data_IF_702981030453
#
_entry.id   IF_702981030453
#
_cell.length_a   1.000
_cell.length_b   1.000
_cell.length_c   1.000
_cell.angle_alpha   90.00
_cell.angle_beta   90.00
_cell.angle_gamma   90.00
#
_symmetry.space_group_name_H-M   'P 1'
#
loop_
_entity.id
_entity.type
_entity.pdbx_description
1 polymer ?
#
# COMPACT_ATOMS: atom_id res chain seq x y z
N UNK A 1 9.76 -28.06 -30.32
CA UNK A 1 11.16 -27.96 -31.28
C UNK A 1 11.84 -27.89 -30.13
N UNK A 2 13.09 -28.51 -29.74
CA UNK A 2 13.97 -28.08 -28.98
C UNK A 2 14.83 -27.10 -29.62
N UNK A 3 14.57 -25.78 -29.70
CA UNK A 3 15.55 -24.97 -29.80
C UNK A 3 17.22 -25.23 -29.59
N UNK A 4 18.03 -25.62 -30.22
CA UNK A 4 19.87 -25.99 -30.26
C UNK A 4 20.42 -24.34 -29.85
N UNK A 5 21.56 -24.26 -28.82
CA UNK A 5 21.74 -23.21 -28.20
C UNK A 5 22.06 -22.39 -29.60
N UNK A 6 22.92 -23.09 -30.66
CA UNK A 6 23.42 -22.38 -31.87
C UNK A 6 23.00 -21.33 -32.82
N UNK A 7 21.29 -21.50 -32.33
CA UNK A 7 20.56 -20.23 -33.54
C UNK A 7 19.82 -19.25 -32.54
N UNK A 8 19.75 -18.92 -31.56
CA UNK A 8 19.25 -17.89 -30.78
C UNK A 8 19.12 -16.43 -31.38
N UNK A 9 19.80 -16.03 -32.29
CA UNK A 9 20.28 -14.80 -32.44
C UNK A 9 19.58 -14.68 -33.64
N UNK A 10 19.00 -13.56 -33.73
CA UNK A 10 17.91 -12.30 -34.73
C UNK A 10 18.80 -11.62 -35.46
N UNK A 11 18.89 -11.44 -36.54
CA UNK A 11 19.64 -10.16 -36.99
C UNK A 11 18.76 -8.60 -37.17
N UNK A 12 19.15 -7.84 -37.37
CA UNK A 12 18.29 -6.26 -37.13
C UNK A 12 17.66 -6.47 -38.53
N UNK A 13 17.62 -6.94 -39.80
CA UNK A 13 16.76 -6.99 -40.95
C UNK A 13 15.90 -8.43 -40.47
N UNK A 14 15.87 -9.29 -40.07
CA UNK A 14 14.76 -10.46 -39.50
C UNK A 14 13.90 -9.71 -38.34
N UNK A 15 14.71 -9.06 -37.44
CA UNK A 15 13.58 -8.22 -36.81
C UNK A 15 12.67 -7.11 -36.78
N UNK A 16 13.17 -6.08 -38.02
CA UNK A 16 12.56 -5.76 -38.64
C UNK A 16 11.29 -5.70 -39.52
N UNK A 17 11.46 -7.27 -39.95
CA UNK A 17 9.86 -7.82 -40.72
C UNK A 17 9.29 -8.26 -39.53
N UNK A 18 9.95 -8.41 -38.29
CA UNK A 18 8.73 -9.00 -37.40
C UNK A 18 7.83 -8.05 -36.70
N UNK A 19 8.54 -6.98 -36.44
CA UNK A 19 8.32 -5.66 -35.58
C UNK A 19 6.59 -5.50 -36.15
N UNK A 20 5.94 -5.69 -37.68
CA UNK A 20 5.09 -5.66 -38.66
C UNK A 20 3.96 -6.89 -38.68
N UNK A 21 4.89 -8.11 -38.19
CA UNK A 21 4.05 -9.11 -38.55
C UNK A 21 3.28 -9.12 -37.21
N UNK A 22 1.05 -9.43 -37.48
CA UNK A 22 0.56 -9.74 -36.26
C UNK A 22 1.49 -10.85 -35.33
N UNK A 23 1.62 -10.97 -34.46
CA UNK A 23 2.04 -12.10 -33.27
C UNK A 23 2.79 -11.84 -32.22
N UNK A 24 2.29 -12.10 -30.75
CA UNK A 24 3.07 -11.68 -29.75
C UNK A 24 4.51 -11.82 -29.41
N UNK A 25 5.04 -10.72 -30.10
CA UNK A 25 6.25 -10.32 -30.36
C UNK A 25 6.59 -9.35 -29.22
N UNK A 26 7.42 -9.64 -27.60
CA UNK A 26 7.80 -8.62 -26.92
C UNK A 26 9.39 -8.65 -27.13
N UNK A 27 9.55 -7.19 -27.31
CA UNK A 27 11.06 -6.27 -27.44
C UNK A 27 11.54 -6.14 -25.60
N UNK A 28 12.77 -7.02 -25.25
CA UNK A 28 12.83 -5.83 -24.06
C UNK A 28 14.24 -5.72 -23.81
N UNK A 29 14.56 -4.74 -24.10
CA UNK A 29 16.03 -4.03 -23.70
C UNK A 29 16.26 -3.59 -22.62
N UNK A 30 17.71 -4.51 -22.21
CA UNK A 30 18.13 -4.84 -20.71
C UNK A 30 19.64 -4.00 -20.79
N UNK A 31 19.68 -2.86 -21.39
CA UNK A 31 20.61 -1.58 -21.35
C UNK A 31 19.98 -0.84 -20.43
N UNK A 32 20.86 0.22 -20.02
CA UNK A 32 20.78 1.04 -18.44
C UNK A 32 19.85 2.18 -19.49
N UNK A 33 18.89 2.44 -18.41
CA UNK A 33 17.47 3.32 -18.55
C UNK A 33 17.84 4.55 -19.17
N UNK A 34 19.29 5.18 -18.78
CA UNK A 34 19.76 6.11 -19.56
C UNK A 34 19.80 6.21 -20.93
N UNK A 35 20.57 5.39 -21.62
CA UNK A 35 21.28 4.59 -22.85
C UNK A 35 19.58 4.49 -23.12
N UNK A 36 18.59 3.63 -22.49
CA UNK A 36 17.24 3.22 -23.32
C UNK A 36 16.32 4.25 -23.48
N UNK A 37 16.14 5.15 -22.64
CA UNK A 37 15.54 6.37 -22.76
C UNK A 37 16.30 7.64 -23.79
N UNK A 38 17.47 7.53 -23.57
CA UNK A 38 18.10 8.58 -25.17
C UNK A 38 17.70 7.76 -26.37
N UNK A 39 17.35 6.80 -26.78
CA UNK A 39 17.34 6.18 -27.71
C UNK A 39 16.71 4.63 -27.95
N UNK A 40 15.87 4.17 -28.03
CA UNK A 40 15.69 2.35 -28.18
C UNK A 40 14.63 2.59 -29.54
N UNK A 41 14.71 0.73 -29.89
CA UNK A 41 13.90 0.39 -30.79
C UNK A 41 12.62 0.24 -30.75
N UNK A 42 11.74 0.90 -31.52
CA UNK A 42 10.15 1.49 -31.34
C UNK A 42 9.61 0.22 -31.19
N UNK A 43 8.87 0.40 -30.01
CA UNK A 43 7.92 -0.50 -29.16
C UNK A 43 8.98 -1.45 -28.19
N UNK A 44 10.20 -1.96 -28.33
CA UNK A 44 10.70 -1.93 -27.04
C UNK A 44 10.32 -1.07 -25.78
N UNK A 45 10.93 -2.72 -24.56
CA UNK A 45 10.43 -1.79 -23.24
C UNK A 45 12.02 -2.13 -22.78
N UNK A 46 12.26 -1.32 -21.62
CA UNK A 46 13.19 -1.64 -20.73
C UNK A 46 12.86 -2.17 -19.48
N UNK A 47 13.55 -3.43 -19.46
CA UNK A 47 13.85 -4.78 -18.58
C UNK A 47 14.55 -5.09 -17.71
N UNK A 48 14.66 -4.94 -16.73
CA UNK A 48 15.95 -5.29 -15.32
C UNK A 48 15.66 -6.97 -15.39
N UNK A 49 16.26 -7.88 -15.16
CA UNK A 49 16.25 -9.22 -14.84
C UNK A 49 17.29 -9.89 -14.04
N UNK A 50 16.94 -9.31 -12.85
CA UNK A 50 17.55 -9.76 -11.89
C UNK A 50 16.88 -10.84 -11.25
N UNK A 51 17.28 -11.48 -9.68
CA UNK A 51 16.98 -12.54 -9.56
C UNK A 51 15.37 -12.78 -8.92
N UNK A 52 15.02 -11.39 -8.62
CA UNK A 52 13.73 -11.24 -8.14
C UNK A 52 12.83 -11.52 -9.53
N UNK A 53 13.00 -10.75 -10.62
CA UNK A 53 12.64 -11.34 -11.78
C UNK A 53 12.09 -12.32 -12.55
N UNK A 54 13.06 -13.49 -12.23
CA UNK A 54 13.72 -14.58 -12.34
C UNK A 54 12.08 -15.64 -11.69
N UNK A 55 12.17 -15.07 -10.31
CA UNK A 55 11.12 -16.27 -10.11
C UNK A 55 9.78 -15.76 -9.97
N UNK A 56 9.68 -14.05 -9.93
CA UNK A 56 8.13 -13.39 -9.73
C UNK A 56 7.36 -13.23 -11.50
N UNK A 57 8.31 -13.19 -12.36
CA UNK A 57 7.90 -12.53 -13.70
C UNK A 57 8.28 -13.53 -14.68
N UNK A 58 9.22 -14.73 -15.00
CA UNK A 58 9.32 -15.28 -15.67
C UNK A 58 8.25 -16.73 -16.15
N UNK A 59 7.54 -16.83 -14.99
CA UNK A 59 6.52 -18.14 -15.07
C UNK A 59 5.47 -17.50 -15.52
N UNK A 60 5.30 -15.74 -15.60
CA UNK A 60 4.09 -15.50 -16.09
C UNK A 60 4.45 -15.04 -16.98
N UNK A 61 5.07 -15.05 -18.18
CA UNK A 61 5.45 -14.46 -19.45
C UNK A 61 4.55 -15.76 -20.42
N UNK A 62 3.99 -15.43 -21.18
CA UNK A 62 3.06 -16.65 -22.29
C UNK A 62 4.10 -17.17 -22.85
N UNK A 63 4.13 -18.49 -22.85
CA UNK A 63 5.18 -19.30 -23.21
C UNK A 63 5.01 -19.37 -25.24
N UNK A 64 3.64 -18.72 -25.56
CA UNK A 64 3.67 -18.79 -26.83
C UNK A 64 4.24 -17.29 -27.18
N UNK A 65 4.35 -16.69 -26.60
CA UNK A 65 5.00 -15.17 -26.97
C UNK A 65 6.47 -15.21 -27.87
N UNK A 66 7.01 -15.06 -28.53
CA UNK A 66 8.50 -14.43 -28.92
C UNK A 66 9.08 -12.98 -27.87
N UNK A 67 10.19 -13.66 -27.59
CA UNK A 67 10.78 -12.76 -26.66
C UNK A 67 12.03 -12.57 -27.43
N UNK A 68 12.21 -10.82 -27.65
CA UNK A 68 13.99 -10.53 -28.10
C UNK A 68 14.74 -9.81 -27.39
N UNK A 69 15.17 -10.33 -26.90
CA UNK A 69 16.30 -9.66 -25.62
C UNK A 69 17.29 -8.85 -26.90
N UNK A 70 17.59 -7.39 -26.05
CA UNK A 70 18.27 -6.27 -26.96
C UNK A 70 19.22 -5.72 -25.59
N UNK A 71 20.79 -5.68 -25.72
CA UNK A 71 21.64 -5.21 -24.43
C UNK A 71 22.88 -4.57 -25.36
N UNK A 72 23.40 -3.83 -25.28
CA UNK A 72 24.90 -3.61 -25.85
C UNK A 72 26.00 -3.58 -24.90
N UNK A 73 26.75 -4.17 -25.13
CA UNK A 73 27.58 -5.67 -26.70
C UNK A 73 26.04 -6.41 -25.59
N UNK A 74 25.16 -7.11 -26.97
CA UNK A 74 24.97 -8.52 -26.87
C UNK A 74 24.93 -9.71 -26.40
N UNK A 75 25.76 -9.87 -25.77
CA UNK A 75 26.37 -11.16 -24.94
C UNK A 75 25.62 -11.19 -23.28
N UNK A 76 25.25 -10.18 -23.22
CA UNK A 76 24.03 -10.37 -21.88
C UNK A 76 22.67 -10.26 -22.33
N UNK A 77 22.23 -9.91 -23.14
CA UNK A 77 21.09 -10.28 -23.92
C UNK A 77 20.81 -11.94 -24.73
N UNK A 78 22.54 -12.40 -24.97
CA UNK A 78 22.23 -13.54 -25.50
C UNK A 78 22.16 -14.85 -24.02
N UNK A 79 23.11 -14.77 -22.89
CA UNK A 79 22.97 -14.82 -21.68
C UNK A 79 21.76 -14.98 -21.03
N UNK A 80 20.75 -14.14 -21.06
CA UNK A 80 19.50 -13.88 -20.60
C UNK A 80 18.51 -14.51 -21.39
N UNK A 81 18.64 -14.57 -22.59
CA UNK A 81 17.68 -15.55 -24.04
C UNK A 81 17.77 -16.92 -23.49
N UNK A 82 19.40 -17.63 -23.16
CA UNK A 82 19.30 -19.14 -22.58
C UNK A 82 18.92 -19.26 -21.53
N UNK A 83 18.88 -18.19 -20.43
CA UNK A 83 18.11 -18.70 -19.29
C UNK A 83 17.24 -18.74 -19.59
N UNK A 84 15.75 -17.87 -20.40
CA UNK A 84 14.89 -17.71 -20.46
C UNK A 84 13.96 -18.77 -20.60
N UNK A 85 15.06 -19.73 -21.83
CA UNK A 85 14.36 -21.00 -22.43
C UNK A 85 14.43 -22.08 -21.47
N UNK A 86 15.23 -22.36 -20.91
CA UNK A 86 15.42 -22.95 -19.92
C UNK A 86 14.21 -23.34 -18.68
N UNK A 87 13.69 -21.69 -18.47
CA UNK A 87 12.19 -21.81 -18.36
C UNK A 87 10.95 -22.33 -18.82
N UNK A 88 11.36 -22.64 -20.22
CA UNK A 88 10.27 -23.15 -20.82
C UNK A 88 9.77 -21.90 -22.22
N UNK A 89 10.39 -20.35 -21.96
CA UNK A 89 10.18 -19.50 -23.01
C UNK A 89 10.84 -19.53 -24.68
N UNK A 90 10.22 -18.90 -25.32
CA UNK A 90 10.77 -18.89 -26.71
C UNK A 90 11.24 -17.32 -26.94
N UNK A 91 12.41 -17.34 -26.05
CA UNK A 91 13.40 -16.11 -26.31
C UNK A 91 14.73 -16.40 -26.96
N UNK A 92 14.80 -15.12 -28.09
CA UNK A 92 15.78 -14.49 -28.79
C UNK A 92 16.46 -13.44 -28.39
N UNK A 93 17.75 -13.54 -29.02
CA UNK A 93 18.18 -11.86 -28.98
C UNK A 93 18.95 -11.24 -29.73
N UNK A 94 19.03 -10.29 -30.29
CA UNK A 94 19.29 -9.12 -31.00
C UNK A 94 20.99 -8.86 -31.66
N UNK A 95 21.37 -9.94 -32.52
CA UNK A 95 23.37 -10.21 -32.66
C UNK A 95 23.60 -8.73 -32.93
N UNK A 96 25.03 -8.60 -32.45
CA UNK A 96 25.58 -7.23 -32.34
C UNK A 96 24.41 -6.12 -31.57
N UNK A 97 23.52 -5.77 -30.47
CA UNK A 97 22.87 -5.46 -29.63
C UNK A 97 22.26 -4.35 -30.42
N UNK A 98 21.93 -2.99 -29.67
CA UNK A 98 21.37 -2.37 -29.86
C UNK A 98 22.20 -1.02 -31.35
N UNK A 99 23.38 -1.16 -30.96
CA UNK A 99 23.99 -0.92 -32.17
C UNK A 99 24.21 -1.24 -33.58
N UNK A 100 23.77 -2.24 -33.81
CA UNK A 100 23.56 -2.88 -35.14
C UNK A 100 21.75 -2.68 -35.37
N UNK A 101 21.41 -1.95 -34.46
CA UNK A 101 19.66 -1.82 -35.32
C UNK A 101 19.41 -0.44 -36.01
N UNK A 102 18.99 -1.03 -37.74
CA UNK A 102 18.95 -0.17 -38.80
C UNK A 102 17.71 0.28 -39.11
N UNK A 103 16.58 0.09 -37.76
CA UNK A 103 14.77 0.08 -38.24
C UNK A 103 15.09 1.96 -37.42
N UNK A 104 13.40 1.98 -37.32
CA UNK A 104 12.85 3.11 -36.73
C UNK A 104 13.38 2.84 -35.18
N UNK A 105 13.48 3.92 -34.58
CA UNK A 105 14.03 3.80 -33.23
C UNK A 105 12.94 5.09 -32.45
N UNK A 106 12.75 5.06 -30.65
CA UNK A 106 11.91 6.05 -30.18
C UNK A 106 12.66 6.64 -29.23
N UNK A 107 12.38 7.60 -28.53
CA UNK A 107 13.01 8.36 -27.44
C UNK A 107 12.29 8.35 -26.57
N UNK A 108 12.50 8.57 -25.22
CA UNK A 108 12.31 8.32 -24.02
C UNK A 108 11.29 7.20 -23.11
N UNK A 109 10.55 7.76 -21.95
CA UNK A 109 10.09 6.79 -21.64
C UNK A 109 9.39 5.91 -22.37
N UNK A 110 9.33 4.35 -21.98
CA UNK A 110 8.36 3.53 -23.05
C UNK A 110 7.35 3.37 -21.99
N UNK A 111 6.00 3.28 -22.55
CA UNK A 111 4.80 3.47 -21.72
C UNK A 111 4.85 4.89 -21.18
N UNK A 112 3.48 5.45 -21.15
CA UNK A 112 3.23 7.10 -19.77
C UNK A 112 2.79 5.75 -18.81
N UNK A 113 3.57 7.03 -17.49
CA UNK A 113 3.52 6.92 -16.34
C UNK A 113 2.81 7.35 -15.35
N UNK A 114 2.28 7.02 -14.09
CA UNK A 114 1.13 7.86 -13.61
C UNK A 114 2.09 7.40 -12.15
N UNK A 115 2.32 8.27 -11.24
CA UNK A 115 2.47 8.63 -9.57
C UNK A 115 1.49 8.09 -8.95
N UNK A 116 1.67 7.67 -7.89
CA UNK A 116 0.47 7.18 -6.70
C UNK A 116 -0.55 8.65 -6.73
N UNK A 117 -0.14 9.64 -6.43
CA UNK A 117 -0.56 11.02 -6.06
C UNK A 117 -1.49 11.56 -7.41
N UNK A 118 -0.53 11.36 -8.47
CA UNK A 118 -1.24 11.97 -9.63
C UNK A 118 -2.71 10.50 -10.03
N UNK A 119 -2.48 9.19 -9.92
CA UNK A 119 -3.36 8.18 -10.14
C UNK A 119 -4.66 8.64 -9.10
N UNK A 120 -4.69 8.58 -7.58
CA UNK A 120 -5.60 9.24 -6.38
C UNK A 120 -6.11 10.72 -7.29
N UNK A 121 -5.79 11.19 -7.86
CA UNK A 121 -6.17 12.69 -8.64
C UNK A 121 -7.28 12.44 -9.48
N UNK A 122 -6.56 11.83 -10.47
CA UNK A 122 -7.46 11.53 -11.76
C UNK A 122 -8.48 10.18 -11.86
N UNK A 123 -8.13 9.40 -10.69
CA UNK A 123 -9.84 8.36 -10.05
C UNK A 123 -10.78 9.77 -9.19
N UNK A 124 -10.85 10.41 -8.89
CA UNK A 124 -11.53 11.54 -7.81
C UNK A 124 -12.25 12.39 -9.48
N UNK A 125 -11.82 12.52 -10.39
CA UNK A 125 -12.01 12.90 -11.43
C UNK A 125 -13.17 12.33 -12.55
N UNK A 126 -13.09 10.54 -12.34
CA UNK A 126 -13.84 9.63 -12.71
C UNK A 126 -13.33 9.36 -14.57
N UNK A 127 -12.36 9.92 -14.45
CA UNK A 127 -11.52 9.83 -16.18
C UNK A 127 -10.55 8.93 -16.34
N UNK A 128 -10.18 8.14 -15.55
CA UNK A 128 -9.51 6.51 -15.76
C UNK A 128 -10.35 5.35 -15.59
N UNK A 129 -9.78 4.59 -15.76
CA UNK A 129 -10.19 3.01 -15.61
C UNK A 129 -8.83 2.66 -15.79
N UNK A 130 -8.92 1.67 -13.62
CA UNK A 130 -7.91 0.98 -13.64
C UNK A 130 -7.81 -0.34 -14.22
N UNK A 131 -6.85 -0.89 -14.80
CA UNK A 131 -6.75 -2.24 -15.23
C UNK A 131 -5.82 -2.86 -14.22
N UNK A 132 -6.09 -4.16 -13.58
CA UNK A 132 -5.58 -4.88 -12.74
C UNK A 132 -4.92 -5.85 -13.46
N UNK A 133 -3.61 -6.46 -13.66
CA UNK A 133 -2.98 -7.49 -14.87
C UNK A 133 -2.75 -8.78 -13.42
N UNK A 134 -3.11 -8.79 -12.50
CA UNK A 134 -2.29 -9.83 -11.32
C UNK A 134 -3.90 -10.92 -12.04
N UNK A 135 -3.37 -12.33 -11.30
CA UNK A 135 -4.53 -13.14 -11.56
C UNK A 135 -5.72 -13.11 -10.41
N UNK A 136 -6.58 -14.06 -10.97
CA UNK A 136 -8.03 -13.76 -9.53
C UNK A 136 -7.91 -13.81 -8.52
N UNK A 137 -6.70 -14.58 -8.07
CA UNK A 137 -6.90 -14.99 -6.68
C UNK A 137 -6.34 -13.99 -5.90
N UNK A 138 -5.14 -13.31 -6.56
CA UNK A 138 -4.17 -12.19 -6.22
C UNK A 138 -5.18 -11.00 -5.91
N UNK A 139 -6.31 -10.78 -6.76
CA UNK A 139 -7.19 -9.58 -7.57
C UNK A 139 -8.22 -9.52 -6.20
N UNK A 140 -8.66 -10.88 -5.71
CA UNK A 140 -9.85 -10.86 -4.75
C UNK A 140 -9.30 -10.62 -3.70
N UNK A 141 -8.40 -10.99 -3.00
CA UNK A 141 -7.75 -10.67 -1.96
C UNK A 141 -7.54 -9.08 -1.68
N UNK A 142 -7.54 -8.07 -2.40
CA UNK A 142 -7.24 -7.22 -2.07
C UNK A 142 -7.28 -6.29 -4.09
N UNK A 143 -7.61 -5.38 -3.78
CA UNK A 143 -7.70 -4.45 -5.11
C UNK A 143 -7.87 -3.03 -4.79
N UNK A 144 -7.31 -2.03 -5.70
CA UNK A 144 -8.26 -0.74 -5.95
C UNK A 144 -9.52 -0.71 -5.72
N UNK A 145 -10.15 -0.18 -5.30
CA UNK A 145 -11.81 -0.16 -5.55
C UNK A 145 -12.28 0.86 -6.96
N UNK A 146 -13.04 -0.48 -8.07
CA UNK A 146 -13.42 0.22 -9.35
C UNK A 146 -12.53 0.00 -10.16
N UNK A 147 -11.22 -0.80 -9.98
CA UNK A 147 -10.24 -1.75 -11.26
C UNK A 147 -11.01 -2.57 -11.67
N UNK A 148 -10.97 -2.88 -13.01
CA UNK A 148 -11.25 -3.53 -13.96
C UNK A 148 -9.99 -5.29 -13.80
N UNK A 149 -10.21 -6.39 -13.35
CA UNK A 149 -9.05 -7.30 -13.48
C UNK A 149 -9.50 -7.58 -14.98
N UNK A 150 -8.60 -8.07 -15.11
CA UNK A 150 -7.56 -8.64 -16.42
C UNK A 150 -6.69 -9.34 -16.51
N UNK A 151 -6.34 -10.43 -15.98
CA UNK A 151 -5.00 -10.99 -16.23
C UNK A 151 -3.81 -10.97 -16.94
N UNK A 152 -2.62 -10.94 -16.69
CA UNK A 152 -1.75 -10.78 -17.98
C UNK A 152 -1.41 -11.59 -19.71
N UNK A 153 -2.01 -13.03 -19.16
CA UNK A 153 -2.15 -14.08 -20.10
C UNK A 153 -3.40 -13.55 -21.09
N UNK A 154 -4.33 -12.54 -20.69
CA UNK A 154 -5.66 -12.80 -21.51
C UNK A 154 -5.26 -11.76 -22.69
N UNK A 155 -3.72 -10.82 -22.19
CA UNK A 155 -3.54 -9.77 -23.06
C UNK A 155 -3.07 -9.84 -24.50
N UNK A 156 -2.90 -11.07 -24.83
CA UNK A 156 -2.56 -11.86 -25.74
C UNK A 156 -3.27 -12.44 -26.37
N UNK A 157 -4.83 -12.38 -26.22
CA UNK A 157 -5.56 -13.10 -26.55
C UNK A 157 -5.92 -11.59 -27.77
N UNK A 158 -6.72 -12.64 -28.94
CA UNK A 158 -7.13 -10.80 -29.50
C UNK A 158 -8.68 -10.39 -29.47
N UNK A 159 -9.40 -10.92 -28.67
CA UNK A 159 -10.70 -10.28 -27.70
C UNK A 159 -10.19 -9.61 -26.76
N UNK A 160 -8.95 -9.48 -26.34
CA UNK A 160 -9.07 -8.69 -24.94
C UNK A 160 -9.66 -7.39 -24.69
N UNK A 161 -9.24 -6.33 -26.06
CA UNK A 161 -9.55 -5.10 -26.76
C UNK A 161 -10.94 -5.47 -26.41
N UNK A 162 -12.13 -6.10 -26.20
CA UNK A 162 -13.41 -6.03 -26.58
C UNK A 162 -14.01 -6.02 -24.53
N UNK A 163 -12.54 -6.06 -23.76
CA UNK A 163 -13.02 -5.98 -22.65
C UNK A 163 -12.51 -4.52 -22.11
N UNK A 164 -11.91 -3.61 -22.26
CA UNK A 164 -11.13 -2.73 -22.35
C UNK A 164 -12.22 -1.30 -22.68
N UNK A 165 -12.79 -1.05 -21.33
CA UNK A 165 -13.17 0.81 -21.90
C UNK A 165 -12.40 1.71 -23.20
N UNK A 166 -13.32 2.34 -23.84
CA UNK A 166 -12.54 3.34 -25.25
C UNK A 166 -12.53 4.61 -24.14
N UNK A 167 -13.63 5.34 -23.19
CA UNK A 167 -14.26 6.12 -23.26
C UNK A 167 -12.81 6.82 -21.86
N UNK A 168 -12.35 6.06 -21.12
CA UNK A 168 -11.25 6.40 -20.47
C UNK A 168 -10.39 5.95 -20.67
N UNK A 169 -9.49 7.18 -19.90
CA UNK A 169 -7.95 6.76 -19.61
C UNK A 169 -7.71 5.27 -19.05
N UNK A 170 -6.56 4.60 -19.69
CA UNK A 170 -6.70 3.25 -19.23
C UNK A 170 -4.94 3.61 -18.18
N UNK A 171 -5.30 2.79 -17.01
CA UNK A 171 -4.09 3.08 -16.27
C UNK A 171 -3.86 1.55 -15.42
N UNK A 172 -3.02 0.57 -15.57
CA UNK A 172 -2.51 -0.66 -15.73
C UNK A 172 -1.78 -0.71 -14.74
N UNK A 173 -2.35 -1.93 -13.97
CA UNK A 173 -1.64 -2.13 -11.86
C UNK A 173 -1.21 -3.34 -11.93
N UNK A 174 -0.38 -3.81 -11.04
CA UNK A 174 0.58 -5.07 -10.46
C UNK A 174 1.13 -4.62 -9.31
N UNK A 175 1.63 -6.09 -8.49
CA UNK A 175 2.23 -5.59 -7.51
C UNK A 175 2.70 -4.22 -6.92
N UNK A 176 3.98 -4.17 -7.93
CA UNK A 176 5.30 -3.22 -8.62
C UNK A 176 5.72 -2.70 -9.82
N UNK A 177 4.13 -2.90 -10.64
CA UNK A 177 4.26 -2.23 -12.13
C UNK A 177 4.66 -3.00 -13.24
N UNK A 178 5.97 -4.23 -12.82
CA UNK A 178 6.32 -5.02 -14.01
C UNK A 178 5.35 -5.47 -14.93
N UNK A 179 4.43 -6.46 -14.42
CA UNK A 179 3.36 -6.95 -15.51
C UNK A 179 2.86 -5.74 -16.21
N UNK A 180 2.23 -4.84 -15.25
CA UNK A 180 1.84 -3.86 -15.87
C UNK A 180 2.44 -3.15 -16.94
N UNK A 181 3.76 -2.97 -17.36
CA UNK A 181 4.13 -2.70 -18.15
C UNK A 181 4.05 -3.72 -19.80
N UNK A 182 4.47 -4.76 -18.78
CA UNK A 182 3.82 -6.35 -20.07
C UNK A 182 1.99 -5.89 -20.70
N UNK A 183 1.73 -5.59 -20.18
CA UNK A 183 0.12 -5.05 -20.63
C UNK A 183 -0.10 -4.00 -21.59
N UNK A 184 0.90 -2.39 -20.75
CA UNK A 184 0.64 -1.42 -21.64
C UNK A 184 1.34 -1.73 -23.08
N UNK A 185 2.13 -2.47 -22.96
CA UNK A 185 2.93 -3.20 -24.23
C UNK A 185 2.04 -3.89 -25.06
N UNK A 186 1.20 -4.51 -24.72
CA UNK A 186 0.30 -5.36 -25.17
C UNK A 186 -0.69 -4.57 -26.19
N UNK A 187 -1.39 -3.71 -25.26
CA UNK A 187 -2.21 -2.21 -25.69
C UNK A 187 -1.85 -1.66 -26.42
N UNK A 188 -0.63 -1.23 -26.65
CA UNK A 188 -0.42 -0.41 -27.29
C UNK A 188 0.17 -1.00 -28.82
N UNK A 189 0.32 -2.31 -29.30
CA UNK A 189 0.02 -3.35 -30.47
C UNK A 189 -1.12 -3.04 -30.43
N UNK A 190 -2.18 -2.66 -29.89
CA UNK A 190 -4.11 -2.62 -30.68
C UNK A 190 -3.80 -1.13 -30.68
N UNK A 191 -3.48 0.11 -30.52
CA UNK A 191 -3.43 1.06 -30.84
C UNK A 191 -4.14 1.41 -29.38
N UNK A 192 -3.91 0.81 -28.42
CA UNK A 192 -4.96 1.61 -27.22
C UNK A 192 -3.79 2.32 -25.71
N UNK A 193 -3.75 3.43 -25.85
CA UNK A 193 -2.54 4.15 -24.97
C UNK A 193 -3.27 3.75 -23.83
N UNK A 194 -2.43 3.89 -22.83
CA UNK A 194 -2.44 3.38 -21.42
C UNK A 194 -0.80 4.36 -20.81
N UNK A 195 -1.33 4.08 -19.10
CA UNK A 195 -0.34 4.41 -18.37
C UNK A 195 -0.33 3.05 -17.45
N UNK A 196 0.90 3.56 -17.05
CA UNK A 196 0.91 2.53 -15.86
C UNK A 196 1.56 2.75 -14.39
N UNK A 197 1.03 2.36 -12.89
CA UNK A 197 0.83 2.84 -12.17
C UNK A 197 2.78 2.81 -11.62
N UNK A 198 3.70 4.02 -11.26
CA UNK A 198 4.88 3.36 -11.17
C UNK A 198 4.88 3.16 -9.64
N UNK A 199 5.67 2.14 -9.45
CA UNK A 199 5.76 0.89 -8.23
C UNK A 199 4.32 0.50 -7.77
N UNK A 200 3.62 0.40 -8.52
CA UNK A 200 2.41 -0.84 -8.59
C UNK A 200 1.45 -0.36 -7.03
N UNK A 201 1.15 -1.41 -6.85
CA UNK A 201 -0.09 -1.57 -5.52
C UNK A 201 0.94 -1.43 -4.03
N UNK A 202 2.11 -1.67 -4.14
CA UNK A 202 3.19 -1.35 -3.07
C UNK A 202 3.35 0.22 -2.80
N UNK A 203 3.62 1.01 -3.98
CA UNK A 203 3.55 2.16 -3.61
C UNK A 203 2.02 3.12 -3.55
N UNK A 204 0.96 2.57 -4.41
CA UNK A 204 -0.36 2.74 -4.20
C UNK A 204 -0.46 2.90 -2.40
N UNK A 205 -0.29 1.46 -1.67
CA UNK A 205 -0.15 1.28 -0.53
C UNK A 205 0.47 2.58 0.68
N UNK A 206 1.06 3.63 0.04
CA UNK A 206 1.98 4.48 0.59
C UNK A 206 1.84 5.54 0.91
N UNK A 207 0.40 5.79 -0.43
CA UNK A 207 -0.22 7.32 0.04
C UNK A 207 -1.10 7.73 1.68
N UNK A 208 -0.09 9.26 1.40
CA UNK A 208 -0.87 9.33 2.94
C UNK A 208 -1.34 10.64 2.51
N UNK A 209 -2.98 10.80 2.28
CA UNK A 209 -3.77 12.04 2.28
C UNK A 209 -3.68 12.76 3.72
N UNK A 210 -3.74 14.08 3.58
CA UNK A 210 -3.59 15.06 4.68
C UNK A 210 -5.11 15.60 4.72
N UNK A 211 -5.78 15.53 5.77
CA UNK A 211 -7.40 16.13 5.76
C UNK A 211 -7.51 16.86 7.13
N UNK A 212 -7.85 17.86 7.26
CA UNK A 212 -8.31 18.71 8.31
C UNK A 212 -9.72 18.16 8.69
N UNK A 213 -9.76 18.46 9.81
CA UNK A 213 -11.08 17.82 10.77
C UNK A 213 -11.36 19.04 11.22
N UNK A 214 -10.81 19.06 12.50
CA UNK A 214 -10.88 20.98 13.07
C UNK A 214 -9.83 21.76 12.84
N UNK A 215 -9.97 22.87 13.05
CA UNK A 215 -8.66 23.74 13.12
C UNK A 215 -8.49 24.86 14.16
N UNK A 216 -9.76 24.69 15.48
CA UNK A 216 -9.33 25.60 16.82
C UNK A 216 -10.27 25.19 17.69
N UNK A 217 -9.83 25.43 18.56
CA UNK A 217 -8.76 25.67 19.42
C UNK A 217 -7.44 24.48 19.30
N UNK A 218 -7.79 23.64 19.15
CA UNK A 218 -6.67 22.00 18.43
C UNK A 218 -6.78 21.92 17.10
N UNK A 219 -5.83 22.14 16.50
CA UNK A 219 -6.04 21.75 14.90
C UNK A 219 -5.85 20.08 15.02
N UNK A 220 -6.40 19.52 14.27
CA UNK A 220 -6.78 17.61 14.07
C UNK A 220 -6.83 17.68 12.38
N UNK A 221 -5.13 17.17 12.12
CA UNK A 221 -5.16 16.41 10.62
C UNK A 221 -5.57 15.02 10.63
N UNK A 222 -6.02 14.58 10.24
CA UNK A 222 -6.17 13.18 10.06
C UNK A 222 -5.44 12.61 8.71
N UNK A 223 -4.01 12.08 8.98
CA UNK A 223 -3.46 11.55 8.19
C UNK A 223 -3.93 10.35 7.31
N UNK A 224 -4.50 10.42 6.21
CA UNK A 224 -5.08 8.37 5.62
C UNK A 224 -4.21 7.80 4.69
N UNK A 225 -3.95 7.14 4.90
CA UNK A 225 -3.23 5.72 4.06
C UNK A 225 -4.46 4.93 3.25
N UNK A 226 -4.68 5.92 1.87
CA UNK A 226 -5.22 5.64 0.89
C UNK A 226 -5.24 4.16 0.74
N UNK A 227 -4.46 2.94 0.14
CA UNK A 227 -4.75 2.08 -0.08
C UNK A 227 -4.89 1.01 0.99
N UNK A 228 -4.75 1.77 2.44
CA UNK A 228 -4.74 0.45 3.56
C UNK A 228 -6.18 1.25 4.25
N UNK A 229 -6.24 1.99 4.01
CA UNK A 229 -7.26 2.32 5.33
C UNK A 229 -6.97 2.92 6.69
N UNK A 230 -5.63 2.45 7.07
CA UNK A 230 -4.95 2.85 8.32
C UNK A 230 -5.10 4.57 8.31
N UNK A 231 -5.51 4.85 9.67
CA UNK A 231 -5.99 6.69 9.51
C UNK A 231 -4.69 6.96 11.07
N UNK A 232 -3.99 8.19 10.96
CA UNK A 232 -3.01 8.79 11.89
C UNK A 232 -3.28 10.35 11.90
N UNK A 233 -2.97 10.88 12.65
CA UNK A 233 -3.18 12.04 13.62
C UNK A 233 -2.28 13.38 13.79
N UNK A 234 -2.13 14.28 12.98
CA UNK A 234 -1.62 15.47 14.09
C UNK A 234 -2.82 16.42 14.63
N UNK A 235 -2.27 16.50 16.17
CA UNK A 235 -3.06 17.35 16.56
C UNK A 235 -2.18 18.60 17.60
N UNK A 236 -2.23 19.70 16.82
CA UNK A 236 -1.16 20.87 17.19
C UNK A 236 -1.94 22.13 17.68
N UNK A 237 -1.27 22.46 18.65
CA UNK A 237 -1.79 23.47 19.30
C UNK A 237 -0.90 24.96 20.28
N UNK A 238 -0.98 25.74 19.48
CA UNK A 238 0.02 26.76 19.96
C UNK A 238 1.65 26.45 19.11
N UNK A 239 1.46 25.93 18.03
CA UNK A 239 2.88 25.61 16.98
C UNK A 239 3.23 24.66 17.71
N UNK A 240 3.03 23.79 18.62
CA UNK A 240 3.54 22.55 19.07
C UNK A 240 2.16 21.39 18.66
N UNK A 241 3.29 20.09 18.09
CA UNK A 241 1.92 19.00 17.83
C UNK A 241 2.08 17.67 18.21
N UNK A 242 1.73 16.95 18.56
CA UNK A 242 1.57 15.63 19.10
C UNK A 242 1.10 14.68 17.75
N UNK A 243 1.90 13.83 17.46
CA UNK A 243 1.67 12.79 16.36
C UNK A 243 1.23 11.48 16.83
N UNK A 244 -0.19 11.01 16.47
CA UNK A 244 -0.59 9.46 16.81
C UNK A 244 -0.77 8.50 15.98
N UNK A 245 -0.18 7.62 16.22
CA UNK A 245 0.07 6.42 15.47
C UNK A 245 0.73 6.59 13.76
N UNK A 246 2.13 7.29 13.94
CA UNK A 246 2.60 7.83 12.60
C UNK A 246 3.02 6.60 11.55
N UNK A 247 2.52 6.83 10.37
CA UNK A 247 2.77 6.09 9.02
C UNK A 247 3.84 6.39 8.10
N UNK A 248 4.21 5.14 7.97
CA UNK A 248 5.35 5.17 6.62
C UNK A 248 4.52 5.82 5.43
N UNK A 249 5.24 7.07 4.40
CA UNK A 249 6.71 7.11 4.70
C UNK A 249 6.23 9.01 5.66
N UNK A 250 7.43 8.77 6.52
CA UNK A 250 7.41 9.59 7.86
C UNK A 250 7.70 11.31 7.55
N UNK A 251 7.96 11.40 6.06
CA UNK A 251 8.70 12.48 4.98
C UNK A 251 7.06 13.54 5.21
N UNK A 252 5.89 12.95 5.28
CA UNK A 252 4.80 13.72 5.20
C UNK A 252 4.46 14.58 5.90
N UNK A 253 5.09 14.18 7.31
CA UNK A 253 4.89 14.54 8.54
C UNK A 253 5.29 15.89 9.13
N UNK A 254 6.68 15.53 8.45
CA UNK A 254 7.79 16.75 8.39
C UNK A 254 7.54 18.20 7.35
N UNK A 255 7.11 17.72 5.99
CA UNK A 255 6.37 18.46 4.88
C UNK A 255 5.42 19.52 5.98
N UNK A 256 4.38 18.43 6.38
CA UNK A 256 3.13 19.78 6.22
C UNK A 256 3.35 20.23 8.16
N UNK A 257 4.56 20.02 9.05
CA UNK A 257 4.45 21.03 10.16
C UNK A 257 5.11 22.02 9.46
N UNK A 258 6.45 21.72 8.64
CA UNK A 258 6.97 22.83 8.01
C UNK A 258 5.89 24.14 7.46
N UNK A 259 5.11 23.13 6.21
CA UNK A 259 4.56 24.11 5.64
C UNK A 259 3.69 24.64 6.45
N UNK A 260 2.66 24.48 7.65
CA UNK A 260 2.38 24.78 8.39
C UNK A 260 2.29 25.25 10.18
N UNK A 261 3.79 25.98 9.54
CA UNK A 261 4.82 26.17 10.77
C UNK A 261 4.41 25.85 12.67
N UNK A 262 4.64 24.34 12.61
CA UNK A 262 4.32 24.13 14.11
C UNK A 262 5.68 22.73 13.78
N UNK A 263 5.83 22.90 15.12
CA UNK A 263 6.89 21.58 15.83
C UNK A 263 6.36 20.10 15.95
N UNK A 264 6.63 19.31 15.39
CA UNK A 264 6.17 17.84 15.94
C UNK A 264 7.04 17.49 17.50
N UNK A 265 6.67 18.09 18.62
CA UNK A 265 6.88 17.77 20.24
C UNK A 265 7.37 16.12 20.57
N UNK A 266 5.84 15.66 19.88
CA UNK A 266 5.71 14.46 21.16
C UNK A 266 5.40 13.48 19.61
N UNK A 267 5.25 12.04 20.08
CA UNK A 267 4.89 10.78 19.11
C UNK A 267 4.52 9.51 19.79
N UNK A 268 3.47 9.41 19.73
CA UNK A 268 2.85 8.35 20.00
C UNK A 268 2.12 6.91 19.32
N UNK A 269 2.07 5.98 19.66
CA UNK A 269 1.24 4.93 19.24
C UNK A 269 0.49 4.48 20.15
N UNK A 270 -0.94 4.53 20.06
CA UNK A 270 -2.04 3.62 20.27
C UNK A 270 -1.67 2.29 21.03
N UNK A 271 -1.14 1.27 20.09
CA UNK A 271 -0.50 0.36 20.37
C UNK A 271 0.69 -0.60 19.40
N UNK A 272 1.25 -1.45 19.55
CA UNK A 272 2.20 -2.59 18.63
C UNK A 272 1.12 -2.83 17.53
N UNK A 273 1.23 -1.96 16.20
CA UNK A 273 0.68 -2.42 15.14
C UNK A 273 1.21 -3.75 14.74
N UNK A 274 0.26 -4.19 13.83
CA UNK A 274 0.62 -5.76 13.14
C UNK A 274 0.22 -5.32 11.78
N UNK A 275 -0.10 -4.24 11.33
CA UNK A 275 -0.83 -4.13 9.85
C UNK A 275 -0.31 -3.39 9.21
N UNK A 276 1.07 -2.11 9.62
CA UNK A 276 1.71 -1.62 9.13
C UNK A 276 3.11 -1.05 10.31
N UNK A 277 4.16 -0.94 9.33
CA UNK A 277 4.84 -0.10 10.05
C UNK A 277 5.17 1.24 10.97
N UNK A 278 5.31 0.93 12.00
CA UNK A 278 4.93 2.44 12.55
C UNK A 278 6.05 3.59 12.71
N UNK A 279 5.77 4.78 12.52
CA UNK A 279 7.13 4.91 11.94
C UNK A 279 7.70 6.31 13.21
N UNK A 280 6.71 5.93 14.25
CA UNK A 280 7.00 6.27 15.55
C UNK A 280 8.59 6.73 16.10
N UNK A 281 9.43 5.60 15.97
CA UNK A 281 10.66 5.74 16.39
C UNK A 281 11.47 6.90 15.41
N UNK A 282 11.11 6.26 14.24
CA UNK A 282 12.19 7.10 13.22
C UNK A 282 11.61 8.33 13.43
N UNK A 283 10.58 8.58 12.95
CA UNK A 283 9.82 10.34 13.46
C UNK A 283 10.03 11.65 14.31
N UNK A 284 10.24 10.24 15.98
CA UNK A 284 10.74 10.92 16.89
C UNK A 284 11.90 11.59 16.83
N UNK A 285 12.87 10.44 16.29
CA UNK A 285 14.58 10.24 16.32
C UNK A 285 14.89 11.91 15.29
N UNK A 286 14.39 11.76 14.02
CA UNK A 286 14.34 12.71 13.30
C UNK A 286 14.19 13.94 13.38
N UNK A 287 12.75 14.50 13.92
CA UNK A 287 12.03 15.54 15.06
C UNK A 287 13.05 16.48 16.04
N UNK A 288 13.53 15.10 17.11
CA UNK A 288 13.73 15.74 18.20
C UNK A 288 12.39 14.94 19.38
N UNK A 289 11.87 14.87 19.12
CA UNK A 289 10.25 14.73 19.98
C UNK A 289 10.70 13.78 20.41
N UNK A 290 9.44 13.58 21.56
CA UNK A 290 9.45 12.73 22.50
C UNK A 290 8.66 11.66 22.73
N UNK A 291 9.11 10.09 22.73
CA UNK A 291 8.53 9.05 21.73
C UNK A 291 7.72 8.57 23.70
N UNK A 292 6.28 8.44 22.97
CA UNK A 292 5.32 7.85 23.97
C UNK A 292 5.06 6.40 23.38
N UNK A 293 5.20 4.67 24.65
CA UNK A 293 4.50 3.97 24.07
C UNK A 293 3.62 3.16 25.62
N UNK A 294 2.88 2.03 24.87
CA UNK A 294 2.31 1.42 26.16
C UNK A 294 3.29 0.70 27.29
N UNK A 295 2.79 1.37 28.39
CA UNK A 295 3.38 0.48 29.57
C UNK A 295 3.45 -0.81 29.75
N UNK A 296 2.61 -1.40 28.70
CA UNK A 296 1.96 -2.52 29.16
C UNK A 296 2.38 -3.56 27.83
N UNK A 297 2.88 -3.40 27.12
CA UNK A 297 3.72 -3.98 25.78
C UNK A 297 5.11 -3.84 26.69
N UNK A 298 6.21 -4.88 25.66
CA UNK A 298 7.36 -4.91 25.57
C UNK A 298 8.27 -4.13 24.39
N UNK A 299 9.45 -3.33 24.20
CA UNK A 299 10.17 -2.56 23.07
C UNK A 299 11.39 -3.01 23.50
N UNK A 300 12.19 -3.05 22.73
CA UNK A 300 13.59 -2.98 22.54
C UNK A 300 14.59 -2.16 22.45
N UNK A 301 13.95 -0.64 22.42
CA UNK A 301 14.54 0.51 22.18
C UNK A 301 13.44 1.13 23.24
N UNK A 302 14.73 2.64 23.61
CA UNK A 302 14.20 3.58 24.77
C UNK A 302 12.76 4.38 24.08
N UNK A 303 11.84 4.25 25.39
CA UNK A 303 10.50 5.33 25.08
C UNK A 303 10.41 5.73 26.59
N UNK A 304 9.25 6.95 26.64
CA UNK A 304 8.60 7.45 28.04
C UNK A 304 7.62 6.28 28.13
N UNK A 305 7.57 5.05 28.72
CA UNK A 305 6.07 4.08 29.12
C UNK A 305 5.28 4.85 29.67
N UNK A 306 3.40 5.14 29.05
CA UNK A 306 2.68 5.53 29.53
C UNK A 306 1.53 4.20 29.95
N UNK A 307 0.54 4.89 30.73
CA UNK A 307 -0.87 4.02 31.04
C UNK A 307 -1.64 5.18 31.50
N UNK A 308 -2.88 4.15 31.47
CA UNK A 308 -4.48 5.10 31.66
C UNK A 308 -4.57 5.87 32.66
N UNK A 309 -3.75 6.80 33.28
CA UNK A 309 -3.70 7.37 34.36
C UNK A 309 -2.23 8.90 33.96
N UNK A 310 -1.62 9.00 32.81
CA UNK A 310 -0.52 9.82 32.15
C UNK A 310 -1.20 10.73 31.69
N UNK A 311 -0.96 11.97 31.32
CA UNK A 311 -0.85 13.34 30.64
C UNK A 311 -0.03 13.64 29.75
N UNK A 312 -0.07 14.31 28.54
CA UNK A 312 0.93 14.27 27.77
C UNK A 312 0.50 16.12 27.72
N UNK A 313 1.18 16.81 28.23
CA UNK A 313 0.83 17.87 27.57
C UNK A 313 1.65 18.64 25.93
N UNK A 314 1.05 19.21 25.09
CA UNK A 314 1.88 19.57 24.09
C UNK A 314 1.38 21.49 23.56
N UNK A 315 1.95 22.54 23.74
CA UNK A 315 1.08 23.76 23.46
C UNK A 315 -0.10 24.17 24.78
N UNK A 316 -1.01 24.48 24.75
CA UNK A 316 -2.23 24.79 25.43
C UNK A 316 -3.22 23.75 25.81
N UNK A 317 -3.13 22.64 25.41
CA UNK A 317 -3.49 21.14 25.17
C UNK A 317 -2.61 20.38 26.00
N UNK A 318 -3.93 19.39 26.40
CA UNK A 318 -3.56 18.10 27.11
C UNK A 318 -4.24 16.78 26.69
N UNK A 319 -3.27 15.29 25.94
CA UNK A 319 -3.65 14.59 26.18
C UNK A 319 -4.04 13.42 27.36
N UNK A 320 -4.77 13.09 27.78
CA UNK A 320 -5.13 12.15 28.98
C UNK A 320 -5.01 10.64 28.25
N UNK A 321 -4.53 10.19 28.93
CA UNK A 321 -4.05 8.09 28.49
C UNK A 321 -5.32 8.05 29.10
N UNK A 322 -5.87 6.57 28.26
CA UNK A 322 -7.10 5.89 28.65
C UNK A 322 -6.53 4.31 28.26
N UNK A 323 -6.40 3.34 29.41
CA UNK A 323 -5.78 1.63 29.22
C UNK A 323 -6.89 1.64 28.17
N UNK A 324 -7.04 0.78 27.69
CA UNK A 324 -8.39 0.33 26.56
C UNK A 324 -8.16 -1.39 25.94
N UNK A 325 -7.43 -1.87 26.71
CA UNK A 325 -6.94 -3.22 25.85
C UNK A 325 -8.61 -4.38 25.49
N UNK A 326 -8.01 -5.03 24.18
CA UNK A 326 -8.75 -5.45 23.72
C UNK A 326 -7.72 -6.43 22.39
N UNK A 327 -7.91 -5.45 21.77
CA UNK A 327 -7.16 -5.53 20.68
C UNK A 327 -6.33 -6.06 20.81
N UNK A 328 -4.99 -5.48 21.38
CA UNK A 328 -3.78 -5.65 22.53
C UNK A 328 -4.16 -5.75 23.60
N UNK A 329 -3.24 -6.21 24.47
CA UNK A 329 -3.21 -6.53 26.11
C UNK A 329 -2.97 -4.54 26.07
N UNK A 330 -1.76 -4.46 25.73
CA UNK A 330 -1.30 -2.65 25.63
C UNK A 330 -2.24 -1.45 25.23
N UNK A 331 -3.09 -2.07 24.46
CA UNK A 331 -3.98 -0.40 23.50
C UNK A 331 -4.46 0.57 24.56
N UNK A 332 -4.01 1.55 24.07
CA UNK A 332 -4.02 2.69 24.59
C UNK A 332 -5.31 3.61 23.84
N UNK A 333 -6.33 4.25 24.38
CA UNK A 333 -7.01 5.64 23.80
C UNK A 333 -6.58 7.11 24.27
N UNK A 334 -6.39 8.34 23.46
CA UNK A 334 -5.90 9.01 23.96
C UNK A 334 -7.04 9.95 24.15
N UNK A 335 -7.49 10.80 24.72
CA UNK A 335 -8.46 11.93 24.76
C UNK A 335 -7.55 13.61 24.99
N UNK A 336 -7.92 14.02 23.88
CA UNK A 336 -7.86 15.25 23.59
C UNK A 336 -8.70 16.97 24.30
N UNK A 337 -8.18 17.38 25.22
CA UNK A 337 -9.25 18.38 26.13
C UNK A 337 -10.96 17.93 25.81
N UNK A 338 -10.95 16.74 26.07
CA UNK A 338 -12.60 16.51 26.56
C UNK A 338 -13.03 16.33 25.23
N UNK A 339 -12.95 16.53 24.49
CA UNK A 339 -13.11 16.77 23.00
C UNK A 339 -12.91 15.80 21.73
N UNK A 340 -11.97 15.00 21.95
CA UNK A 340 -11.23 14.47 20.55
C UNK A 340 -11.03 12.97 21.31
N UNK A 341 -11.32 11.91 21.57
CA UNK A 341 -11.05 10.46 21.93
C UNK A 341 -10.79 9.68 20.39
N UNK A 342 -9.10 9.57 20.51
CA UNK A 342 -8.19 8.74 20.21
C UNK A 342 -8.30 7.34 20.04
N UNK A 343 -8.93 6.74 19.42
CA UNK A 343 -9.56 5.32 19.74
C UNK A 343 -8.55 4.16 19.24
N UNK A 344 -7.29 4.41 18.36
CA UNK A 344 -6.78 2.96 18.16
C UNK A 344 -7.47 2.14 17.68
N UNK A 345 -7.28 1.07 17.70
CA UNK A 345 -8.06 -0.40 17.19
C UNK A 345 -9.03 -0.48 17.71
N UNK A 346 -9.65 -0.24 18.57
CA UNK A 346 -10.73 -0.47 19.82
C UNK A 346 -12.02 -0.11 19.37
N UNK A 347 -12.36 1.24 18.68
CA UNK A 347 -13.86 1.31 18.61
C UNK A 347 -13.47 2.13 17.38
N UNK A 348 -14.21 1.48 15.95
CA UNK A 348 -14.01 2.96 14.91
C UNK A 348 -15.73 3.46 14.52
N UNK A 349 -15.73 3.84 13.11
CA UNK A 349 -16.32 4.83 12.83
C UNK A 349 -17.79 3.72 12.81
N UNK A 350 -18.04 3.15 12.10
CA UNK A 350 -19.03 2.05 11.50
C UNK A 350 -19.13 0.88 12.27
N UNK A 351 -17.93 0.24 13.26
CA UNK A 351 -17.61 -0.75 13.42
C UNK A 351 -16.82 -1.07 14.86
N UNK A 352 -16.04 -2.34 15.21
CA UNK A 352 -15.26 -2.46 16.48
C UNK A 352 -13.71 -3.21 16.07
N UNK A 353 -12.85 -2.80 16.32
CA UNK A 353 -11.34 -3.21 16.20
C UNK A 353 -11.42 -4.89 16.65
N UNK A 354 -10.73 -5.73 16.19
CA UNK A 354 -10.70 -7.33 16.34
C UNK A 354 -9.59 -8.13 17.68
N UNK A 355 -10.48 -8.37 18.18
CA UNK A 355 -9.30 -8.97 19.91
C UNK A 355 -8.19 -10.33 19.59
N UNK A 356 -8.31 -11.04 18.24
CA UNK A 356 -7.75 -12.18 17.81
C UNK A 356 -6.19 -11.88 17.59
N UNK A 357 -5.73 -10.87 17.44
CA UNK A 357 -4.23 -11.12 17.10
C UNK A 357 -3.29 -11.77 17.90
N UNK A 358 -3.75 -12.38 19.26
CA UNK A 358 -3.22 -13.08 19.80
C UNK A 358 -4.18 -14.53 20.06
N UNK A 359 -3.35 -15.25 20.23
CA UNK A 359 -3.94 -16.50 20.81
C UNK A 359 -4.72 -16.59 21.97
N UNK A 360 -5.49 -15.71 22.50
CA UNK A 360 -6.46 -16.02 23.68
C UNK A 360 -7.45 -15.21 23.63
N UNK A 361 -8.05 -15.76 22.45
CA UNK A 361 -9.17 -14.77 22.26
C UNK A 361 -10.60 -14.23 22.95
N UNK A 362 -10.65 -15.08 23.24
CA UNK A 362 -12.01 -15.18 24.53
C UNK A 362 -11.80 -14.14 25.94
N UNK A 363 -10.66 -13.97 26.18
CA UNK A 363 -10.18 -12.89 27.03
C UNK A 363 -9.83 -11.43 26.86
N UNK A 364 -9.56 -11.49 25.76
CA UNK A 364 -9.27 -10.07 25.26
C UNK A 364 -10.28 -9.66 24.44
N UNK A 365 -11.64 -10.61 24.04
CA UNK A 365 -13.12 -10.24 23.56
C UNK A 365 -13.77 -8.97 24.98
N UNK A 366 -13.36 -10.27 26.40
CA UNK A 366 -14.06 -9.43 27.15
C UNK A 366 -13.48 -8.16 27.64
N UNK A 367 -12.04 -8.01 27.56
CA UNK A 367 -11.56 -6.55 27.92
C UNK A 367 -12.15 -5.27 26.82
N UNK A 368 -12.03 -5.77 25.69
CA UNK A 368 -12.58 -5.01 24.40
C UNK A 368 -13.75 -4.60 24.83
N UNK A 369 -14.71 -5.37 25.01
CA UNK A 369 -15.67 -4.96 25.80
C UNK A 369 -16.06 -3.98 26.90
N UNK A 370 -14.80 -4.47 27.78
CA UNK A 370 -14.86 -3.67 29.19
C UNK A 370 -13.89 -2.18 28.67
N UNK A 371 -13.22 -2.28 27.88
CA UNK A 371 -12.84 -0.92 26.96
C UNK A 371 -13.71 -0.11 26.18
N UNK A 372 -14.88 -1.03 25.81
CA UNK A 372 -15.68 0.21 24.79
C UNK A 372 -16.92 0.67 25.70
N UNK A 373 -17.27 0.09 26.55
CA UNK A 373 -17.96 1.08 28.22
C UNK A 373 -17.31 1.71 28.17
N UNK A 374 -16.10 1.59 28.72
CA UNK A 374 -15.40 2.82 29.45
C UNK A 374 -15.03 4.13 28.36
N UNK A 375 -14.91 3.81 26.77
CA UNK A 375 -15.14 4.56 25.59
C UNK A 375 -16.76 5.42 25.62
N UNK A 376 -17.58 4.59 25.72
CA UNK A 376 -18.97 5.34 25.53
C UNK A 376 -19.54 5.74 26.69
N UNK A 377 -19.00 5.90 28.21
CA UNK A 377 -19.41 6.38 28.93
C UNK A 377 -18.72 8.13 29.05
N UNK A 378 -17.69 8.22 27.68
CA UNK A 378 -17.25 9.93 27.68
C UNK A 378 -18.66 10.79 27.31
N UNK A 379 -18.61 11.96 27.22
CA UNK A 379 -19.58 12.55 26.72
C UNK A 379 -19.83 12.34 25.50
N UNK A 380 -21.03 12.84 25.09
CA UNK A 380 -21.83 12.21 23.86
C UNK A 380 -21.46 12.79 22.32
N UNK A 381 -21.39 14.19 22.87
CA UNK A 381 -20.30 15.19 21.79
C UNK A 381 -18.87 14.83 21.64
N UNK A 382 -17.99 14.20 22.08
CA UNK A 382 -16.64 13.81 22.02
C UNK A 382 -16.52 13.18 20.41
N UNK A 383 -15.65 13.49 19.74
CA UNK A 383 -15.54 13.13 18.22
C UNK A 383 -14.63 11.46 18.55
N UNK A 384 -15.07 11.00 17.79
CA UNK A 384 -14.25 9.46 17.58
C UNK A 384 -13.33 9.28 16.21
N UNK A 385 -12.05 9.27 16.86
CA UNK A 385 -10.80 9.48 15.74
C UNK A 385 -10.22 7.75 15.76
N UNK A 386 -10.74 6.93 14.65
CA UNK A 386 -9.72 5.82 14.94
C UNK A 386 -8.69 5.54 14.34
N UNK A 387 -7.86 4.58 14.40
CA UNK A 387 -6.71 4.54 13.32
C UNK A 387 -7.02 3.41 12.58
N UNK A 388 -7.79 3.01 12.48
CA UNK A 388 -8.28 2.12 10.96
C UNK A 388 -9.74 2.62 10.62
N UNK A 389 -10.31 2.40 9.44
CA UNK A 389 -11.41 2.71 8.91
C UNK A 389 -11.90 0.68 8.17
N UNK A 390 -12.99 0.71 8.19
CA UNK A 390 -13.68 -0.20 7.20
C UNK A 390 -13.25 0.48 5.70
N UNK A 391 -13.55 -0.70 4.71
CA UNK A 391 -14.04 -0.11 2.76
C UNK A 391 -15.10 0.78 3.49
N UNK A 392 -16.10 0.70 3.76
CA UNK A 392 -17.53 1.27 3.60
C UNK A 392 -17.52 2.18 4.35
N UNK A 393 -16.35 2.49 5.62
CA UNK A 393 -16.73 3.72 5.99
C UNK A 393 -17.19 4.87 5.92
N UNK A 394 -18.33 5.39 6.27
CA UNK A 394 -18.94 6.61 6.11
C UNK A 394 -17.36 8.18 5.98
N UNK A 395 -17.43 8.64 5.65
CA UNK A 395 -16.72 10.08 5.53
C UNK A 395 -17.95 11.30 5.26
N UNK A 396 -16.96 12.34 6.35
CA UNK A 396 -17.62 13.30 6.57
C UNK A 396 -16.57 14.92 6.36
N UNK A 397 -17.18 15.49 4.91
CA UNK A 397 -15.93 16.23 4.43
C UNK A 397 -14.64 15.77 4.10
N UNK A 398 -14.18 14.10 3.80
CA UNK A 398 -13.24 13.49 3.39
C UNK A 398 -12.23 12.95 4.63
N UNK A 399 -12.86 13.11 5.88
CA UNK A 399 -12.35 12.76 7.20
C UNK A 399 -13.27 11.38 7.23
N UNK A 400 -12.74 10.44 8.15
CA UNK A 400 -13.38 9.18 8.83
C UNK A 400 -13.41 9.78 10.55
N UNK A 401 -14.54 10.37 10.81
CA UNK A 401 -14.93 10.23 12.28
C UNK A 401 -16.28 9.96 12.49
N UNK A 402 -16.34 9.39 13.77
CA UNK A 402 -17.61 9.33 14.86
C UNK A 402 -18.29 10.57 15.32
N UNK A 403 -18.95 10.18 16.33
CA UNK A 403 -19.34 10.81 18.17
C UNK A 403 -19.45 10.07 18.77
N UNK A 404 -18.98 9.63 20.10
CA UNK A 404 -20.07 8.71 21.05
C UNK A 404 -21.28 8.66 20.69
N UNK A 405 -21.66 9.56 20.47
CA UNK A 405 -23.30 9.35 20.78
C UNK A 405 -23.65 8.65 19.57
N UNK A 406 -23.00 8.99 18.27
CA UNK A 406 -23.41 7.92 17.05
C UNK A 406 -22.62 6.05 17.53
N UNK A 407 -21.31 6.09 18.15
CA UNK A 407 -20.84 5.19 18.42
C UNK A 407 -21.86 4.31 19.33
N UNK A 408 -22.24 4.69 20.24
CA UNK A 408 -23.50 3.89 21.54
C UNK A 408 -24.54 3.66 20.61
N UNK A 409 -24.39 3.63 19.32
CA UNK A 409 -26.03 3.22 18.52
C UNK A 409 -25.21 2.05 17.09
N UNK A 410 -24.46 1.78 17.94
CA UNK A 410 -23.62 0.37 16.67
C UNK A 410 -24.30 -1.15 17.11
N UNK A 411 -25.05 -1.72 16.48
CA UNK A 411 -25.78 -2.33 16.71
C UNK A 411 -25.00 -3.64 17.89
N UNK A 412 -23.90 -4.20 17.79
CA UNK A 412 -22.77 -4.86 18.32
C UNK A 412 -22.84 -4.26 20.19
N UNK A 413 -22.70 -2.79 20.29
CA UNK A 413 -22.76 -2.37 21.49
C UNK A 413 -23.81 -2.72 22.64
N UNK A 414 -25.12 -2.94 22.06
CA UNK A 414 -26.36 -2.93 22.84
C UNK A 414 -26.27 -4.83 23.45
N UNK A 415 -25.57 -5.29 22.74
CA UNK A 415 -25.45 -6.50 23.53
C UNK A 415 -24.75 -7.09 24.94
N UNK A 416 -25.82 -8.18 25.65
CA UNK A 416 -24.98 -8.29 26.76
C UNK A 416 -23.61 -9.31 26.55
N UNK A 417 -22.39 -8.89 27.73
CA UNK A 417 -20.92 -9.22 27.23
C UNK A 417 -21.22 -10.49 26.62
N UNK A 418 -21.73 -11.48 27.29
CA UNK A 418 -21.71 -12.95 27.12
C UNK A 418 -22.00 -13.07 25.76
N UNK A 419 -23.30 -12.42 25.28
CA UNK A 419 -23.43 -12.59 23.86
C UNK A 419 -22.34 -11.97 22.77
N UNK A 420 -21.97 -10.64 23.23
CA UNK A 420 -20.93 -9.92 22.61
C UNK A 420 -19.99 -10.70 22.53
N UNK A 421 -19.27 -11.58 23.07
CA UNK A 421 -17.83 -12.54 23.29
C UNK A 421 -18.44 -13.70 22.24
N UNK A 422 -19.43 -14.26 21.82
CA UNK A 422 -19.61 -14.96 21.13
C UNK A 422 -19.99 -15.00 19.74
N UNK A 423 -20.25 -13.50 19.87
CA UNK A 423 -20.47 -12.96 18.25
C UNK A 423 -19.50 -12.48 18.09
N UNK A 424 -18.51 -12.05 18.66
CA UNK A 424 -17.12 -11.40 18.25
C UNK A 424 -16.00 -12.98 17.81
N UNK A 425 -16.17 -14.00 19.00
CA UNK A 425 -15.46 -15.01 18.55
C UNK A 425 -15.98 -16.20 17.48
N UNK A 426 -16.88 -15.98 17.17
CA UNK A 426 -17.30 -16.34 15.74
C UNK A 426 -16.84 -15.70 14.58
N UNK A 427 -16.94 -14.71 14.33
CA UNK A 427 -15.89 -13.64 13.12
C UNK A 427 -14.73 -13.77 13.10
N UNK A 428 -13.89 -15.28 13.18
CA UNK A 428 -12.58 -15.20 12.64
C UNK A 428 -12.07 -14.47 11.23
N UNK A 429 -11.51 -13.34 11.36
CA UNK A 429 -11.15 -13.23 9.80
C UNK A 429 -10.00 -13.55 10.00
N UNK A 430 -9.08 -13.64 8.65
CA UNK A 430 -8.01 -13.79 8.78
C UNK A 430 -6.42 -12.76 9.14
N UNK A 431 -5.41 -13.29 9.62
CA UNK A 431 -4.56 -12.03 10.56
C UNK A 431 -4.13 -11.52 8.75
N UNK A 432 -3.47 -9.89 9.37
CA UNK A 432 -2.86 -9.75 8.14
C UNK A 432 -1.43 -10.88 7.55
N UNK A 433 -1.89 -10.65 6.39
CA UNK A 433 -0.18 -10.92 5.76
C UNK A 433 1.34 -9.98 5.99
N UNK A 434 2.06 -10.90 6.90
CA UNK A 434 3.84 -10.41 7.52
C UNK A 434 3.77 -9.92 8.72
N UNK A 435 2.02 -10.05 9.36
CA UNK A 435 2.01 -9.40 10.73
C UNK A 435 2.96 -9.64 11.75
N UNK A 436 4.05 -10.99 11.66
CA UNK A 436 4.51 -11.38 12.63
C UNK A 436 6.21 -10.67 12.61
N UNK A 437 6.18 -10.20 11.62
CA UNK A 437 7.55 -9.48 10.99
C UNK A 437 7.47 -8.05 11.14
N UNK A 438 6.59 -7.55 11.36
CA UNK A 438 5.66 -6.54 11.43
C UNK A 438 5.98 -6.10 12.79
N UNK A 439 5.07 -7.30 13.93
CA UNK A 439 5.36 -7.06 15.12
C UNK A 439 6.86 -6.89 15.71
N UNK A 440 7.59 -7.67 14.96
CA UNK A 440 9.08 -7.85 15.37
C UNK A 440 9.50 -6.41 15.09
N UNK A 441 9.73 -5.84 13.74
CA UNK A 441 10.31 -4.56 13.75
C UNK A 441 9.34 -3.54 14.65
N UNK A 442 8.36 -3.58 14.68
CA UNK A 442 7.65 -2.06 15.72
C UNK A 442 8.18 -2.64 17.51
N UNK A 443 8.56 -3.52 17.64
CA UNK A 443 9.06 -4.23 18.78
C UNK A 443 10.35 -3.90 18.73
N UNK A 444 11.31 -3.28 17.86
CA UNK A 444 12.71 -3.18 17.86
C UNK A 444 13.33 -4.49 17.79
N UNK A 445 12.74 -5.63 17.60
CA UNK A 445 13.26 -6.92 18.19
C UNK A 445 14.57 -7.21 16.64
N UNK A 446 13.69 -6.61 14.88
CA UNK A 446 14.14 -6.88 13.77
C UNK A 446 14.30 -5.50 13.37
N UNK A 447 15.92 -5.52 12.64
CA UNK A 447 15.63 -4.56 11.60
C UNK A 447 15.00 -3.85 11.23
N UNK A 448 14.80 -2.59 10.71
CA UNK A 448 14.08 -2.00 9.68
C UNK A 448 15.06 -1.78 8.71
N UNK A 449 14.54 -2.43 7.57
CA UNK A 449 15.27 -1.98 5.72
C UNK A 449 13.98 -1.07 5.25
N UNK A 450 14.32 -0.16 5.52
CA UNK A 450 13.00 0.81 4.95
C UNK A 450 12.48 0.88 3.71
N UNK A 451 13.39 0.05 3.01
CA UNK A 451 13.14 -0.26 1.30
C UNK A 451 12.01 -1.14 1.07
N UNK A 452 12.05 -2.15 2.18
CA UNK A 452 11.25 -3.19 2.35
C UNK A 452 9.34 -2.92 2.61
N UNK A 453 9.18 -1.45 3.38
CA UNK A 453 8.32 -1.22 4.08
C UNK A 453 6.86 -1.84 3.09
N UNK A 454 7.36 -1.24 1.61
CA UNK A 454 6.21 -1.06 1.06
C UNK A 454 5.45 -2.76 0.92
N UNK A 455 6.70 -3.30 1.22
CA UNK A 455 6.77 -4.89 0.18
C UNK A 455 5.86 -6.02 1.86
N UNK A 456 6.12 -5.22 3.02
CA UNK A 456 5.91 -5.71 4.11
C UNK A 456 4.32 -5.21 4.51
N UNK A 457 3.81 -4.38 3.74
CA UNK A 457 2.82 -4.01 4.05
C UNK A 457 2.33 -3.79 3.01
N UNK A 458 2.20 -4.90 2.16
CA UNK A 458 1.09 -5.18 1.02
C UNK A 458 0.22 -6.15 1.36
N UNK A 459 -1.33 -5.94 0.74
CA UNK A 459 -2.67 -6.77 0.90
C UNK A 459 -3.08 -6.01 1.29
N UNK A 460 -4.40 -6.39 2.17
CA UNK A 460 -6.12 -5.83 2.45
C UNK A 460 -5.86 -5.56 4.08
N UNK A 461 -6.37 -4.54 4.27
CA UNK A 461 -6.94 -3.98 5.36
C UNK A 461 -7.67 -5.37 6.63
N UNK A 462 -7.37 -5.88 7.66
CA UNK A 462 -7.92 -7.01 8.47
C UNK A 462 -8.25 -6.49 10.00
N UNK A 463 -8.20 -5.29 10.22
CA UNK A 463 -8.11 -4.96 11.52
C UNK A 463 -9.91 -4.40 12.25
N UNK A 464 -10.59 -4.91 11.03
CA UNK A 464 -12.18 -4.24 11.72
C UNK A 464 -12.83 -5.36 11.85
N UNK A 465 -13.95 -5.55 12.40
CA UNK A 465 -15.30 -6.58 12.71
C UNK A 465 -16.03 -6.16 12.72
N UNK A 466 -17.33 -6.43 11.56
CA UNK A 466 -18.78 -5.88 11.31
C UNK A 466 -19.74 -6.73 12.30
N UNK A 467 -20.93 -6.05 12.56
CA UNK A 467 -22.27 -6.90 13.02
C UNK A 467 -22.56 -7.15 11.43
N UNK A 468 -22.51 -8.54 11.57
CA UNK A 468 -23.33 -9.08 10.20
C UNK A 468 -24.77 -9.67 10.85
#
# INVERSE_FOLDING_TARGET
MNQTIENLGITATQLAAKIYENGPLILFDLRNIDEFEKSHIAGSVHAVCDVRAKETIMPKIPKKAEIILISDPDEFAKNTAQMMISFGLNANYLIGGFSNWVGQTSSGKTGKTVTADELLQEIQEDNVQLIDVRNKDEFSEFKIPNSLNIPLDEFFDSNVIEKIPKDKQIVTVCPRGHRAMIANFALSKFGIESKTLVGGLAQWNQILKPVPIVNDPVKIIQMQKVGKGCLSYIAESKGEAIVVDPLYPLEKYIEIAKEQGFEISKVVDTHQHADHVSSARELAKRTGAELYLSKYEGYDYPANLIGGEDQIKFGDSTLDVIHTPGHTPGSLSFLIDNRFVLTGDILFVESIGRPDLRDKAESFTGELYDSLQKLLALPHNVLVLPAHRGENAPSRNGAFYSTIHQASHLPLLDDPKEEFVAKIAANVIPRPMNYQKIIQVNKGALELISEEIPDMEMGPNRCAVNAT
#
